data_IF_888732491106
#
_entry.id   IF_888732491106
#
_cell.length_a   1.000
_cell.length_b   1.000
_cell.length_c   1.000
_cell.angle_alpha   90.00
_cell.angle_beta   90.00
_cell.angle_gamma   90.00
#
_symmetry.space_group_name_H-M   'P 1'
#
loop_
_entity.id
_entity.type
_entity.pdbx_description
1 polymer ?
#
# COMPACT_ATOMS: atom_id res chain seq x y z
N UNK A 1 0.87 4.46 -11.14
CA UNK A 1 -0.39 4.34 -11.15
C UNK A 1 -1.45 2.73 -11.65
N UNK A 2 -2.67 3.28 -12.11
CA UNK A 2 -3.51 2.59 -12.81
C UNK A 2 -3.87 3.03 -14.58
N UNK A 3 -4.15 1.72 -14.85
CA UNK A 3 -3.99 1.90 -16.60
C UNK A 3 -5.67 1.68 -17.46
N UNK A 4 -5.64 2.72 -18.22
CA UNK A 4 -6.01 3.60 -18.19
C UNK A 4 -6.15 5.19 -17.64
N UNK A 5 -5.49 5.96 -17.15
CA UNK A 5 -6.12 6.95 -16.49
C UNK A 5 -7.23 7.65 -17.30
N UNK A 6 -7.87 8.22 -16.28
CA UNK A 6 -8.94 8.54 -17.11
C UNK A 6 -8.97 10.10 -17.81
N UNK A 7 -7.86 10.56 -17.66
CA UNK A 7 -7.01 11.87 -18.54
C UNK A 7 -6.32 11.96 -19.49
N UNK A 8 -5.93 10.34 -19.42
CA UNK A 8 -4.63 10.23 -20.22
C UNK A 8 -4.99 9.11 -21.57
N UNK A 9 -4.47 10.17 -22.41
CA UNK A 9 -4.74 10.29 -24.01
C UNK A 9 -3.44 9.19 -25.34
N UNK A 10 -2.69 8.59 -24.36
CA UNK A 10 -1.80 7.82 -24.52
C UNK A 10 -2.15 6.37 -25.61
N UNK A 11 -1.56 6.04 -26.38
CA UNK A 11 -1.15 5.09 -27.14
C UNK A 11 -2.18 3.68 -26.30
N UNK A 12 -1.05 3.88 -25.31
CA UNK A 12 -1.58 2.31 -24.48
C UNK A 12 -2.97 2.50 -23.88
N UNK A 13 -3.06 3.71 -22.69
CA UNK A 13 -4.08 3.60 -22.67
C UNK A 13 -5.59 3.95 -23.39
N UNK A 14 -5.53 4.52 -24.95
CA UNK A 14 -6.40 4.52 -25.61
C UNK A 14 -6.32 2.71 -26.00
N UNK A 15 -5.10 1.66 -26.67
CA UNK A 15 -5.54 0.68 -26.48
C UNK A 15 -6.08 -0.12 -25.63
N UNK A 16 -6.09 0.17 -24.02
CA UNK A 16 -6.91 -0.78 -22.99
C UNK A 16 -8.07 -0.32 -23.26
N UNK A 17 -8.31 1.16 -23.56
CA UNK A 17 -10.15 1.25 -23.46
C UNK A 17 -10.75 0.47 -24.73
N UNK A 18 -10.15 0.25 -26.26
CA UNK A 18 -10.35 0.11 -27.37
C UNK A 18 -10.53 -1.31 -27.03
N UNK A 19 -9.93 -1.94 -25.72
CA UNK A 19 -10.04 -3.22 -25.96
C UNK A 19 -8.98 -4.45 -26.57
N UNK A 20 -8.20 -3.97 -27.08
CA UNK A 20 -7.21 -3.96 -27.99
C UNK A 20 -6.56 -5.53 -27.72
N UNK A 21 -6.32 -6.67 -28.19
CA UNK A 21 -5.76 -7.93 -28.08
C UNK A 21 -4.65 -7.78 -27.42
N UNK A 22 -3.92 -8.63 -26.09
CA UNK A 22 -3.13 -8.30 -25.48
C UNK A 22 -2.73 -7.15 -24.40
N UNK A 23 -4.13 -5.83 -24.35
CA UNK A 23 -3.99 -5.10 -23.25
C UNK A 23 -5.55 -5.25 -22.53
N UNK A 24 -4.94 -5.32 -20.99
CA UNK A 24 -5.59 -5.14 -19.59
C UNK A 24 -5.69 -3.98 -19.32
N UNK A 25 -6.96 -3.45 -18.37
CA UNK A 25 -6.69 -2.42 -17.57
C UNK A 25 -6.04 -2.80 -16.09
N UNK A 26 -5.31 -1.69 -15.41
CA UNK A 26 -4.54 -2.13 -14.15
C UNK A 26 -4.70 -0.99 -13.46
N UNK A 27 -5.48 -1.43 -12.53
CA UNK A 27 -5.21 -0.94 -11.16
C UNK A 27 -4.49 -0.38 -10.27
N UNK A 28 -4.59 0.59 -9.54
CA UNK A 28 -3.69 1.56 -8.84
C UNK A 28 -3.17 0.63 -8.10
N UNK A 29 -1.69 0.43 -7.38
CA UNK A 29 -0.87 -0.40 -6.34
C UNK A 29 -1.52 -0.87 -5.04
N UNK A 30 -1.78 -2.05 -4.98
CA UNK A 30 -2.40 -2.76 -3.62
C UNK A 30 -2.28 -3.78 -3.94
N UNK A 31 -1.82 -4.79 -2.55
CA UNK A 31 -1.65 -6.25 -2.87
C UNK A 31 -2.47 -6.67 -1.01
N UNK A 32 -2.90 -7.40 -1.53
CA UNK A 32 -3.46 -8.37 -0.06
C UNK A 32 -2.48 -9.81 -0.46
N UNK A 33 -2.12 -9.54 1.39
CA UNK A 33 -1.41 -11.05 1.27
C UNK A 33 -2.03 -11.75 3.01
N UNK A 34 -1.94 -13.06 2.74
CA UNK A 34 -2.28 -14.09 3.66
C UNK A 34 -1.62 -15.48 3.93
N UNK A 35 -1.40 -15.69 5.04
CA UNK A 35 -0.80 -17.15 5.39
C UNK A 35 -1.34 -17.95 5.38
N UNK A 36 -3.39 -18.27 5.66
CA UNK A 36 -3.72 -19.16 5.74
C UNK A 36 -4.87 -19.09 4.76
N UNK A 37 -5.14 -18.38 4.12
CA UNK A 37 -6.22 -18.00 2.95
C UNK A 37 -7.26 -17.76 3.23
N UNK A 38 -7.03 -17.34 4.72
CA UNK A 38 -8.98 -16.59 4.89
C UNK A 38 -8.69 -15.13 5.87
N UNK A 39 -7.91 -15.07 6.25
CA UNK A 39 -7.22 -13.75 7.09
C UNK A 39 -6.61 -13.00 6.01
N UNK A 40 -6.60 -12.06 6.08
CA UNK A 40 -5.83 -11.34 4.74
C UNK A 40 -5.86 -9.66 5.63
N UNK A 41 -4.12 -9.30 5.04
CA UNK A 41 -3.62 -8.11 5.29
C UNK A 41 -3.07 -7.41 3.66
N UNK A 42 -4.12 -6.13 3.59
CA UNK A 42 -3.47 -5.37 2.48
C UNK A 42 -2.31 -4.24 2.82
N UNK A 43 -2.22 -4.15 1.79
CA UNK A 43 -0.43 -3.51 2.18
C UNK A 43 -0.64 -1.99 0.79
N UNK A 44 -1.11 -1.12 1.57
CA UNK A 44 -2.05 -0.18 0.52
C UNK A 44 -3.48 0.11 0.49
N UNK A 45 -3.88 0.68 0.47
CA UNK A 45 -5.48 1.16 0.77
C UNK A 45 -5.92 1.96 -0.80
N UNK A 46 -5.38 1.39 -2.15
CA UNK A 46 -5.58 2.36 -3.39
C UNK A 46 -6.91 3.10 -3.22
N UNK A 47 -7.83 3.75 -4.33
CA UNK A 47 -8.58 4.32 -4.84
C UNK A 47 -9.69 3.32 -5.21
N UNK A 48 -9.08 1.94 -5.98
CA UNK A 48 -9.69 1.14 -6.82
C UNK A 48 -9.95 -0.21 -5.66
N UNK A 49 -9.95 -0.06 -4.65
CA UNK A 49 -10.32 -1.07 -3.19
C UNK A 49 -11.49 -1.69 -3.83
N UNK A 50 -12.40 -1.01 -3.98
CA UNK A 50 -13.29 -1.82 -3.90
C UNK A 50 -14.07 -2.84 -4.97
N UNK A 51 -13.14 -2.43 -6.15
CA UNK A 51 -13.34 -2.99 -7.59
C UNK A 51 -12.24 -4.41 -7.26
N UNK A 52 -11.24 -3.85 -6.57
CA UNK A 52 -10.21 -5.13 -6.93
C UNK A 52 -10.59 -6.22 -5.47
N UNK A 53 -11.49 -5.52 -4.23
CA UNK A 53 -12.43 -6.72 -3.88
C UNK A 53 -13.28 -7.48 -4.01
N UNK A 54 -14.22 -6.92 -5.27
CA UNK A 54 -14.75 -7.53 -5.59
C UNK A 54 -14.56 -8.62 -7.04
N UNK A 55 -13.42 -8.11 -7.34
CA UNK A 55 -12.71 -9.17 -8.66
C UNK A 55 -12.17 -10.11 -7.97
N UNK A 56 -12.09 -10.29 -6.80
CA UNK A 56 -11.05 -11.28 -5.71
C UNK A 56 -12.20 -12.20 -5.42
N UNK A 57 -13.05 -13.05 -5.79
CA UNK A 57 -13.17 -14.12 -4.88
C UNK A 57 -13.34 -14.54 -3.37
N UNK A 58 -11.91 -14.47 -3.10
CA UNK A 58 -11.34 -14.93 -1.89
C UNK A 58 -11.24 -13.96 -1.08
N UNK A 59 -11.72 -12.29 -1.52
CA UNK A 59 -11.52 -11.41 -0.26
C UNK A 59 -12.98 -11.17 0.28
N UNK A 60 -14.30 -11.98 -0.40
CA UNK A 60 -15.61 -12.05 -0.86
C UNK A 60 -15.76 -12.25 1.01
N UNK A 61 -17.01 -11.77 1.55
CA UNK A 61 -18.01 -12.43 2.86
C UNK A 61 -18.03 -13.70 2.23
N UNK A 62 -17.47 -14.66 4.14
CA UNK A 62 -17.99 -15.78 4.11
C UNK A 62 -18.60 -15.99 5.11
N UNK A 63 -18.80 -15.45 5.82
CA UNK A 63 -19.79 -15.75 7.05
C UNK A 63 -20.70 -14.43 7.29
N UNK A 64 -21.98 -14.80 8.24
CA UNK A 64 -22.74 -13.78 8.55
C UNK A 64 -23.33 -12.83 7.37
N UNK A 65 -23.90 -11.51 8.11
CA UNK A 65 -24.52 -10.74 6.50
C UNK A 65 -23.34 -9.81 6.61
N UNK A 66 -22.56 -9.85 7.52
CA UNK A 66 -21.61 -8.35 7.65
C UNK A 66 -20.12 -9.08 7.77
N UNK A 67 -19.61 -9.48 6.91
CA UNK A 67 -18.42 -9.74 7.33
C UNK A 67 -16.70 -9.23 6.36
N UNK A 68 -15.83 -8.92 7.14
CA UNK A 68 -14.44 -8.74 6.14
C UNK A 68 -13.50 -9.81 6.90
N UNK A 69 -13.19 -10.05 5.60
CA UNK A 69 -11.78 -11.03 5.45
C UNK A 69 -10.47 -10.56 5.91
N UNK A 70 -10.45 -8.83 5.59
CA UNK A 70 -9.66 -8.20 5.45
C UNK A 70 -9.37 -7.78 7.30
N UNK A 71 -8.23 -8.40 7.77
CA UNK A 71 -8.09 -8.15 9.38
C UNK A 71 -7.12 -6.98 9.23
N UNK A 72 -6.20 -6.14 8.08
CA UNK A 72 -5.72 -4.70 9.10
C UNK A 72 -5.02 -4.49 7.19
N UNK A 73 -4.19 -3.14 7.33
CA UNK A 73 -3.80 -2.55 6.24
C UNK A 73 -2.18 -2.23 6.76
N UNK A 74 -1.51 -2.46 5.81
CA UNK A 74 -0.03 -1.73 6.10
C UNK A 74 0.38 -0.57 4.74
N UNK A 75 0.73 0.68 5.61
CA UNK A 75 0.67 1.58 4.44
C UNK A 75 2.14 1.99 4.62
N UNK A 76 2.68 2.41 3.13
CA UNK A 76 3.96 2.91 2.70
C UNK A 76 4.34 4.13 2.58
N UNK A 77 3.91 4.61 2.31
CA UNK A 77 3.08 6.26 2.42
C UNK A 77 2.03 6.84 2.50
N UNK A 78 2.04 7.95 2.34
CA UNK A 78 0.66 9.08 2.68
C UNK A 78 0.11 9.15 0.99
N UNK A 79 0.59 9.25 0.48
CA UNK A 79 -0.15 9.28 -0.71
C UNK A 79 -1.84 8.81 -1.17
N UNK A 80 -2.73 9.74 -1.85
CA UNK A 80 -4.09 9.56 -2.06
C UNK A 80 -3.94 8.02 -2.81
N UNK A 81 -3.49 7.47 -3.60
CA UNK A 81 -2.96 6.22 -4.06
C UNK A 81 -3.14 4.88 -3.33
N UNK A 82 -2.24 5.15 -1.93
CA UNK A 82 -2.07 4.06 -1.47
C UNK A 82 -3.14 4.73 -0.11
N UNK A 83 -3.78 5.46 0.31
CA UNK A 83 -4.71 5.75 1.99
C UNK A 83 -6.07 5.99 1.32
N UNK A 84 -6.62 6.53 -0.11
CA UNK A 84 -8.01 6.82 -0.24
C UNK A 84 -8.93 5.34 0.23
N UNK A 85 -8.40 4.28 -0.59
CA UNK A 85 -8.98 3.07 -0.43
C UNK A 85 -9.45 2.50 1.19
N UNK A 86 -8.58 3.10 2.25
CA UNK A 86 -9.20 3.76 3.70
C UNK A 86 -10.54 3.82 3.97
N UNK A 87 -11.14 4.87 3.10
CA UNK A 87 -12.52 5.19 3.23
C UNK A 87 -13.53 4.67 2.82
N UNK A 88 -13.18 3.02 1.60
CA UNK A 88 -13.89 2.21 1.55
C UNK A 88 -13.94 0.96 2.75
N UNK A 89 -13.53 1.33 3.48
CA UNK A 89 -13.24 0.39 4.99
C UNK A 89 -14.05 0.84 6.38
N UNK A 90 -14.81 1.77 6.01
CA UNK A 90 -15.59 2.41 7.56
C UNK A 90 -16.91 1.71 7.75
N UNK A 91 -16.98 0.43 7.25
CA UNK A 91 -17.97 0.09 7.33
C UNK A 91 -18.06 -1.38 9.06
N UNK A 92 -17.71 -0.38 10.11
CA UNK A 92 -17.69 -0.91 11.06
C UNK A 92 -16.85 -2.34 11.61
N UNK A 93 -15.74 -2.41 10.50
CA UNK A 93 -15.06 -3.76 10.86
C UNK A 93 -14.01 -3.76 11.61
N UNK A 94 -13.31 -4.80 12.47
CA UNK A 94 -12.42 -4.75 13.05
C UNK A 94 -11.09 -4.87 12.08
N UNK A 95 -10.45 -3.92 12.00
CA UNK A 95 -8.94 -4.03 11.28
C UNK A 95 -8.10 -2.84 12.29
N UNK A 96 -6.89 -3.43 11.85
CA UNK A 96 -5.50 -2.42 12.36
C UNK A 96 -4.82 -1.91 11.15
N UNK A 97 -4.61 -0.43 11.17
CA UNK A 97 -3.99 0.00 10.14
C UNK A 97 -2.72 0.80 10.78
N UNK A 98 -1.82 -0.33 10.11
CA UNK A 98 0.08 -0.01 10.63
C UNK A 98 0.28 1.04 9.32
N UNK A 99 0.87 1.91 9.71
CA UNK A 99 2.15 3.08 9.05
C UNK A 99 2.77 3.22 10.05
N UNK A 100 4.28 4.07 9.54
CA UNK A 100 4.80 5.47 9.83
C UNK A 100 4.20 5.87 10.68
N UNK A 101 4.54 7.13 11.99
CA UNK A 101 4.00 7.87 12.64
C UNK A 101 3.80 9.21 11.69
N UNK A 102 4.64 9.31 10.63
CA UNK A 102 4.63 10.33 9.71
C UNK A 102 3.15 10.23 8.78
N UNK A 103 2.78 9.35 8.66
CA UNK A 103 1.52 8.73 7.33
C UNK A 103 0.68 8.73 8.54
N UNK A 104 0.63 8.39 9.65
CA UNK A 104 -0.38 8.60 10.40
C UNK A 104 -1.05 9.66 10.96
N UNK A 105 0.36 10.75 10.90
CA UNK A 105 0.49 12.37 10.92
C UNK A 105 -0.53 12.90 10.31
N UNK A 106 -0.32 12.37 8.60
CA UNK A 106 -0.94 12.70 7.80
C UNK A 106 -2.82 11.83 7.52
N UNK A 107 -2.90 11.06 8.02
CA UNK A 107 -4.33 10.46 7.88
C UNK A 107 -4.97 11.23 9.61
N UNK A 108 -4.51 11.93 10.40
CA UNK A 108 -4.40 13.05 11.69
C UNK A 108 -5.40 13.70 10.55
N UNK A 109 -4.88 14.56 10.12
CA UNK A 109 -4.81 16.31 9.99
C UNK A 109 -5.65 16.05 8.52
N UNK A 110 -5.87 14.91 7.96
CA UNK A 110 -7.28 15.19 6.74
C UNK A 110 -8.30 14.53 7.92
N UNK A 111 -8.96 14.98 8.13
CA UNK A 111 -10.47 14.98 8.94
C UNK A 111 -11.44 13.65 8.48
N UNK A 112 -11.22 14.13 6.92
CA UNK A 112 -12.22 12.72 6.34
C UNK A 112 -12.16 11.40 7.12
N UNK A 113 -11.09 11.25 7.33
CA UNK A 113 -10.32 9.81 8.17
C UNK A 113 -10.90 9.37 9.47
N UNK A 114 -11.67 10.33 9.27
CA UNK A 114 -12.08 10.38 10.81
C UNK A 114 -13.48 9.74 11.32
N UNK A 115 -14.06 8.93 9.62
CA UNK A 115 -14.87 7.80 9.28
C UNK A 115 -14.00 6.45 10.08
N UNK A 116 -13.02 6.31 10.11
CA UNK A 116 -12.36 4.91 10.64
C UNK A 116 -12.62 5.05 11.91
N UNK A 117 -13.38 4.81 12.86
CA UNK A 117 -14.24 4.72 13.64
C UNK A 117 -12.90 4.03 14.81
N UNK A 118 -12.61 4.69 15.78
CA UNK A 118 -11.37 3.96 16.78
C UNK A 118 -12.00 2.88 17.17
N UNK A 119 -13.11 2.62 17.62
CA UNK A 119 -13.53 1.26 18.06
C UNK A 119 -13.76 0.11 17.00
N UNK A 120 -13.09 0.37 16.43
CA UNK A 120 -13.08 -0.61 15.31
C UNK A 120 -11.86 -0.88 14.79
N UNK A 121 -11.51 0.96 14.10
CA UNK A 121 -10.06 0.87 13.67
C UNK A 121 -8.88 1.32 14.63
N UNK A 122 -7.56 0.75 15.13
CA UNK A 122 -6.69 1.06 15.29
C UNK A 122 -5.54 1.42 14.72
N UNK A 123 -4.46 2.28 14.92
CA UNK A 123 -3.63 2.76 14.11
C UNK A 123 -2.26 2.42 15.27
N UNK A 124 -1.46 1.57 14.61
CA UNK A 124 -0.45 0.69 14.99
C UNK A 124 0.67 1.42 13.97
N UNK A 125 1.97 1.80 15.19
CA UNK A 125 3.14 2.40 14.32
C UNK A 125 4.07 1.41 13.87
N UNK A 126 4.57 1.70 12.72
CA UNK A 126 5.86 0.83 12.21
C UNK A 126 7.08 1.51 12.78
N UNK A 127 7.87 1.12 13.45
CA UNK A 127 9.34 1.27 13.32
C UNK A 127 10.11 0.80 12.68
N UNK A 128 10.96 1.42 12.11
CA UNK A 128 11.87 1.20 10.77
C UNK A 128 13.10 0.57 11.43
N UNK A 129 13.47 -0.64 10.15
CA UNK A 129 14.51 -1.62 10.05
C UNK A 129 14.70 -2.74 11.28
N UNK A 130 13.02 -2.73 11.87
CA UNK A 130 12.64 -3.69 12.47
C UNK A 130 12.01 -4.71 12.14
N UNK A 131 12.00 -5.91 12.05
CA UNK A 131 11.25 -7.22 12.17
C UNK A 131 10.43 -7.41 13.33
N UNK A 132 9.01 -7.17 12.99
CA UNK A 132 8.23 -7.70 14.08
C UNK A 132 6.86 -8.39 13.28
N UNK A 133 5.74 -8.74 13.83
CA UNK A 133 4.35 -9.40 13.83
C UNK A 133 3.42 -8.60 13.61
N UNK A 134 2.83 -8.54 12.50
CA UNK A 134 1.55 -7.58 12.19
C UNK A 134 0.41 -8.60 12.90
N UNK A 135 -0.65 -8.22 13.19
CA UNK A 135 -2.01 -8.63 14.01
C UNK A 135 -2.75 -7.86 13.88
N UNK A 136 -4.11 -8.97 13.76
CA UNK A 136 -5.81 -8.16 13.88
C UNK A 136 -5.72 -7.13 15.02
N UNK A 137 -6.93 -6.62 14.86
CA UNK A 137 -7.09 -5.72 16.08
C UNK A 137 -7.45 -6.52 17.00
N UNK A 138 -8.32 -7.57 17.61
CA UNK A 138 -8.03 -8.33 18.32
C UNK A 138 -7.39 -9.40 18.62
N UNK A 139 -5.53 -8.81 18.23
CA UNK A 139 -4.54 -9.17 18.95
C UNK A 139 -4.16 -10.90 18.34
N UNK A 140 -4.94 -11.37 17.29
CA UNK A 140 -4.76 -12.33 16.58
C UNK A 140 -3.33 -12.28 15.87
N UNK A 141 -2.97 -13.49 16.04
CA UNK A 141 -1.35 -13.80 14.74
C UNK A 141 -2.12 -14.03 13.73
N UNK A 142 -1.41 -13.50 12.77
CA UNK A 142 -1.77 -14.43 11.26
C UNK A 142 -0.51 -15.05 10.29
N UNK A 143 0.65 -14.91 11.12
CA UNK A 143 1.75 -15.38 10.69
C UNK A 143 2.36 -15.13 9.54
N UNK A 144 2.32 -13.49 9.45
CA UNK A 144 3.44 -12.36 9.00
C UNK A 144 3.55 -11.88 9.45
N UNK A 145 4.72 -11.46 9.37
CA UNK A 145 5.92 -10.77 9.79
C UNK A 145 6.33 -9.49 9.08
N UNK A 146 6.59 -8.16 9.17
CA UNK A 146 7.22 -7.53 8.04
C UNK A 146 8.52 -6.66 8.59
N UNK A 147 9.20 -6.24 7.82
CA UNK A 147 10.47 -5.29 8.37
C UNK A 147 10.10 -3.94 7.30
N UNK A 148 9.96 -3.01 7.65
CA UNK A 148 9.72 -1.63 7.12
C UNK A 148 11.56 -0.93 6.99
N UNK A 149 11.63 -0.31 5.98
CA UNK A 149 12.82 0.05 5.34
C UNK A 149 12.75 1.26 4.72
N UNK A 150 13.82 2.94 4.68
CA UNK A 150 13.59 3.48 3.68
C UNK A 150 13.68 3.31 2.40
N UNK A 151 12.99 4.07 1.67
CA UNK A 151 13.18 3.85 0.31
C UNK A 151 13.83 5.03 -0.62
N UNK A 152 14.25 5.63 -1.24
CA UNK A 152 13.99 7.27 -2.42
C UNK A 152 12.56 7.50 -2.80
N UNK A 153 12.44 8.40 -2.26
CA UNK A 153 10.44 8.83 -2.70
C UNK A 153 10.71 10.22 -2.39
N UNK A 154 9.09 10.82 -2.51
CA UNK A 154 8.98 11.76 -2.38
C UNK A 154 7.96 11.95 -1.19
N UNK A 155 7.64 13.05 -0.23
CA UNK A 155 6.49 13.52 0.47
C UNK A 155 5.39 13.24 -0.15
N UNK A 156 3.88 12.74 0.81
CA UNK A 156 2.56 13.08 -0.41
C UNK A 156 2.56 14.25 -0.96
N UNK A 157 1.82 14.60 -2.05
CA UNK A 157 1.95 15.32 -2.90
C UNK A 157 1.42 16.73 -2.51
N UNK A 158 0.41 16.89 -1.62
CA UNK A 158 -0.19 17.87 -1.07
C UNK A 158 0.64 18.73 0.41
N UNK A 159 1.92 18.00 1.13
CA UNK A 159 2.82 18.55 1.60
C UNK A 159 4.04 18.55 1.38
N UNK A 160 4.37 19.29 -0.10
CA UNK A 160 5.54 19.12 -1.14
C UNK A 160 5.60 20.41 -0.58
N UNK A 161 6.81 20.97 -0.22
CA UNK A 161 7.26 22.16 -0.38
C UNK A 161 8.67 22.51 -0.82
N UNK A 162 7.88 23.33 -2.33
CA UNK A 162 8.94 23.24 -3.44
C UNK A 162 9.73 24.49 -2.46
N UNK A 163 9.95 25.35 -1.42
CA UNK A 163 11.38 26.23 -0.83
C UNK A 163 12.09 25.63 0.14
N UNK A 164 11.78 23.85 0.47
CA UNK A 164 12.50 23.16 1.08
C UNK A 164 13.86 22.47 -0.25
N UNK A 165 13.59 22.89 -1.32
CA UNK A 165 14.51 22.58 -2.25
C UNK A 165 13.96 21.24 -3.36
N UNK A 166 15.20 20.19 -4.03
CA UNK A 166 14.66 18.75 -4.62
C UNK A 166 14.04 18.06 -3.95
N UNK A 167 14.07 17.79 -2.56
CA UNK A 167 13.34 17.01 -1.94
C UNK A 167 12.25 17.37 -1.55
N UNK A 168 11.95 18.04 -1.76
CA UNK A 168 10.26 19.02 -1.22
C UNK A 168 10.22 18.52 -0.25
N UNK A 169 11.01 18.82 0.95
CA UNK A 169 11.08 18.53 2.53
C UNK A 169 10.70 16.92 2.90
N UNK A 170 11.18 16.16 2.07
CA UNK A 170 11.02 14.22 2.34
C UNK A 170 11.99 14.56 4.00
N UNK A 171 11.67 13.44 4.75
CA UNK A 171 12.14 13.16 5.56
C UNK A 171 12.08 11.29 5.99
N UNK A 172 12.74 11.14 6.64
CA UNK A 172 12.52 9.15 7.03
C UNK A 172 10.94 9.08 7.43
N UNK A 173 10.79 8.50 6.75
CA UNK A 173 9.39 7.32 7.08
C UNK A 173 8.03 8.23 6.11
N UNK A 174 8.51 9.03 5.22
CA UNK A 174 7.52 9.51 4.62
C UNK A 174 7.09 8.17 2.98
N UNK A 175 8.12 7.96 2.69
CA UNK A 175 7.88 6.61 1.62
C UNK A 175 8.51 5.62 2.18
N UNK A 176 8.37 4.39 2.65
CA UNK A 176 9.08 3.24 2.62
C UNK A 176 8.89 1.52 1.95
N UNK A 177 9.94 1.03 1.66
CA UNK A 177 9.69 -0.30 1.73
C UNK A 177 9.32 -1.58 2.33
N UNK A 178 8.98 -2.58 2.10
CA UNK A 178 8.54 -4.12 3.15
C UNK A 178 9.07 -5.12 2.75
N UNK A 179 9.66 -5.66 3.60
CA UNK A 179 10.00 -7.07 3.37
C UNK A 179 8.88 -7.83 4.33
N UNK A 180 8.47 -8.85 3.48
CA UNK A 180 7.36 -9.54 4.14
C UNK A 180 7.66 -10.66 4.36
N UNK A 181 7.50 -11.29 5.51
CA UNK A 181 7.84 -12.78 5.67
C UNK A 181 7.00 -13.59 6.28
N UNK A 182 6.96 -14.86 5.54
CA UNK A 182 5.92 -16.04 6.10
C UNK A 182 7.02 -16.75 7.59
N UNK A 183 6.15 -16.36 8.52
CA UNK A 183 6.74 -17.08 9.99
C UNK A 183 6.56 -18.63 10.19
N UNK A 184 5.65 -18.73 8.98
CA UNK A 184 5.77 -20.77 8.66
C UNK A 184 7.02 -21.29 8.05
N UNK A 185 7.31 -20.58 7.43
CA UNK A 185 8.02 -21.44 5.83
C UNK A 185 9.29 -20.56 5.38
N UNK A 186 9.36 -19.27 6.18
CA UNK A 186 10.74 -18.69 5.97
C UNK A 186 11.40 -17.62 4.23
N UNK A 187 9.67 -17.94 3.74
CA UNK A 187 10.03 -16.96 2.71
C UNK A 187 9.75 -15.65 2.62
N UNK A 188 10.04 -15.10 1.69
CA UNK A 188 9.71 -13.19 1.88
C UNK A 188 10.00 -13.11 0.54
N UNK A 189 9.46 -11.73 0.57
CA UNK A 189 9.57 -10.95 -0.73
C UNK A 189 9.37 -9.57 -0.50
N UNK A 190 9.39 -8.86 -1.21
CA UNK A 190 10.08 -7.38 -1.16
C UNK A 190 8.24 -6.80 -1.71
N UNK A 191 8.05 -5.46 -1.02
CA UNK A 191 7.11 -4.79 -1.59
C UNK A 191 7.55 -3.19 -1.94
N UNK A 192 7.79 -2.46 -2.61
CA UNK A 192 8.01 -1.16 -2.66
C UNK A 192 7.76 -0.94 -3.84
N UNK A 193 6.20 0.29 -3.43
CA UNK A 193 5.14 0.30 -4.88
C UNK A 193 5.62 1.93 -5.15
N UNK A 194 6.54 2.71 -4.29
CA UNK A 194 6.94 4.06 -4.74
C UNK A 194 8.62 3.64 -4.31
N UNK A 195 9.13 4.55 -5.28
CA UNK A 195 10.63 4.36 -5.45
C UNK A 195 11.52 5.63 -6.21
N UNK A 196 11.58 6.73 -6.19
CA UNK A 196 12.23 7.21 -6.88
C UNK A 196 14.00 7.30 -7.54
N UNK A 197 14.22 6.24 -7.09
CA UNK A 197 15.68 6.21 -7.20
C UNK A 197 15.90 4.46 -7.15
N UNK A 198 16.57 3.98 -7.74
CA UNK A 198 17.20 2.82 -7.02
C UNK A 198 18.64 3.10 -7.22
N UNK A 199 18.89 3.28 -5.64
CA UNK A 199 20.33 3.46 -5.15
C UNK A 199 21.24 2.20 -4.91
N UNK A 200 22.51 2.52 -4.93
CA UNK A 200 23.13 0.72 -4.55
C UNK A 200 23.04 0.28 -3.11
N UNK A 201 22.38 0.68 -2.52
CA UNK A 201 21.95 0.09 -1.07
C UNK A 201 21.15 -0.57 -1.16
N UNK A 202 19.88 0.03 -1.83
CA UNK A 202 18.87 -0.12 -1.91
C UNK A 202 18.81 -1.34 -2.95
N UNK A 203 19.64 -1.43 -3.97
CA UNK A 203 19.78 -2.57 -4.87
C UNK A 203 20.35 -4.09 -4.37
N UNK A 204 21.89 -3.85 -3.51
CA UNK A 204 22.25 -5.16 -2.54
C UNK A 204 21.02 -5.29 -1.75
N UNK A 205 20.22 -4.91 -0.98
CA UNK A 205 19.24 -5.29 -0.07
C UNK A 205 17.96 -5.98 -0.89
N UNK A 206 18.23 -5.96 -2.03
CA UNK A 206 17.18 -6.30 -2.79
C UNK A 206 17.62 -7.80 -3.52
N UNK A 207 19.01 -7.83 -3.91
CA UNK A 207 19.65 -8.82 -4.80
C UNK A 207 18.98 -9.90 -4.72
N UNK A 208 19.00 -10.84 -3.87
CA UNK A 208 18.99 -12.25 -3.47
C UNK A 208 17.12 -12.24 -3.52
N UNK A 209 16.17 -11.25 -3.94
CA UNK A 209 15.20 -11.93 -3.86
C UNK A 209 14.45 -13.00 -4.58
N UNK A 210 13.32 -13.17 -4.75
CA UNK A 210 12.87 -14.27 -5.57
C UNK A 210 11.25 -13.53 -6.20
N UNK A 211 11.05 -12.60 -5.47
CA UNK A 211 9.72 -11.53 -5.91
C UNK A 211 10.31 -9.77 -5.37
N UNK A 212 10.20 -9.16 -6.89
CA UNK A 212 9.79 -7.88 -6.21
C UNK A 212 9.04 -7.44 -7.20
N UNK A 213 8.33 -6.34 -6.50
CA UNK A 213 6.76 -5.70 -6.85
C UNK A 213 7.10 -4.48 -6.40
N UNK A 214 7.23 -3.41 -7.80
CA UNK A 214 7.56 -2.25 -7.87
C UNK A 214 6.27 -1.41 -8.82
N UNK A 215 6.11 0.04 -8.40
CA UNK A 215 4.91 0.64 -9.36
C UNK A 215 6.23 1.79 -10.45
N UNK A 216 6.17 1.21 -11.60
CA UNK A 216 7.43 1.85 -12.26
C UNK A 216 6.67 3.22 -13.38
N UNK A 217 5.56 3.54 -12.55
CA UNK A 217 4.87 4.86 -13.09
C UNK A 217 5.32 6.43 -12.84
N UNK A 218 6.18 6.50 -11.96
CA UNK A 218 6.39 7.71 -11.60
C UNK A 218 8.10 8.12 -12.31
N UNK A 219 7.79 7.39 -13.71
CA UNK A 219 9.04 7.46 -14.28
C UNK A 219 9.24 8.31 -15.57
N UNK A 220 7.89 8.77 -15.89
CA UNK A 220 7.85 9.64 -17.02
C UNK A 220 7.29 10.91 -17.07
N UNK A 221 7.53 11.46 -16.18
CA UNK A 221 7.58 13.12 -15.91
C UNK A 221 9.00 13.61 -15.92
N UNK A 222 10.16 13.16 -16.27
CA UNK A 222 11.58 13.60 -16.62
C UNK A 222 11.79 13.39 -17.71
N UNK A 223 10.67 14.68 -18.77
CA UNK A 223 11.21 15.01 -19.95
C UNK A 223 10.71 16.05 -20.33
N UNK A 224 11.51 17.31 -20.34
CA UNK A 224 12.05 18.68 -20.15
C UNK A 224 10.63 19.46 -20.75
#
# INVERSE_FOLDING_TARGET
GGSPQWNCNSDVSMAVRDKVTGTSPRTQSSIAVTANGSDWFLFNASPDLGSQILNNKQMHPKRDLRHSPIKGVVLTNGDVDHVAGLLSLRERQNLSVYAHKRVHSVLKENSIFNVLNPDYVDRRNLEMNKKFEIKSKEGKDLNIEIEAFEVPGKIALWLEDESKGANFGTEEGDTIGLKIFSSQNNKSFFYIPACAKMTADLAERIKDCLLYTSDAADEEDSVD
#
